data_IF_018670464200
#
_entry.id   IF_018670464200
#
_cell.length_a   1.000
_cell.length_b   1.000
_cell.length_c   1.000
_cell.angle_alpha   90.00
_cell.angle_beta   90.00
_cell.angle_gamma   90.00
#
_symmetry.space_group_name_H-M   'P 1'
#
loop_
_entity.id
_entity.type
_entity.pdbx_description
1 polymer ?
#
# COMPACT_ATOMS: atom_id res chain seq x y z
N UNK A 1 36.60 -17.00 1.44
CA UNK A 1 35.41 -16.24 3.05
C UNK A 1 35.08 -14.61 2.50
N UNK A 2 35.78 -13.38 2.25
CA UNK A 2 34.89 -12.27 2.20
C UNK A 2 33.78 -12.57 0.82
N UNK A 3 34.25 -13.18 -0.11
CA UNK A 3 32.89 -13.16 -1.05
C UNK A 3 31.57 -13.84 -0.45
N UNK A 4 32.00 -14.92 -0.28
CA UNK A 4 30.42 -16.07 0.22
C UNK A 4 29.27 -15.10 1.75
N UNK A 5 30.06 -14.08 2.42
CA UNK A 5 29.57 -13.66 2.81
C UNK A 5 28.82 -11.90 2.35
N UNK A 6 29.31 -11.84 1.44
CA UNK A 6 28.88 -10.56 0.35
C UNK A 6 27.58 -11.12 -0.18
N UNK A 7 27.63 -12.21 -0.88
CA UNK A 7 26.83 -12.81 -1.76
C UNK A 7 25.49 -13.58 -0.77
N UNK A 8 25.57 -13.73 0.58
CA UNK A 8 24.90 -14.29 1.68
C UNK A 8 24.24 -12.98 2.51
N UNK A 9 24.70 -11.76 2.20
CA UNK A 9 24.17 -10.45 2.80
C UNK A 9 23.31 -10.13 1.46
N UNK A 10 23.89 -9.76 0.78
CA UNK A 10 23.00 -9.41 -1.12
C UNK A 10 21.71 -10.35 -0.65
N UNK A 11 21.68 -11.61 -0.58
CA UNK A 11 20.44 -12.15 -0.77
C UNK A 11 19.58 -12.30 0.52
N UNK A 12 19.92 -11.89 1.47
CA UNK A 12 19.07 -11.59 2.62
C UNK A 12 18.54 -10.56 2.48
N UNK A 13 19.32 -9.12 1.66
CA UNK A 13 18.22 -8.06 2.00
C UNK A 13 17.52 -7.81 0.67
N UNK A 14 17.73 -8.97 -0.63
CA UNK A 14 16.45 -8.80 -1.19
C UNK A 14 15.57 -9.56 -0.54
N UNK A 15 15.58 -10.60 -0.10
CA UNK A 15 14.38 -11.45 0.45
C UNK A 15 13.64 -10.37 1.80
N UNK A 16 14.34 -9.89 2.04
CA UNK A 16 13.95 -8.74 3.42
C UNK A 16 12.98 -7.77 2.56
N UNK A 17 13.65 -6.93 1.22
CA UNK A 17 12.69 -6.17 0.63
C UNK A 17 11.77 -6.87 0.40
N UNK A 18 11.48 -7.21 -0.57
CA UNK A 18 10.63 -8.52 -0.79
C UNK A 18 9.20 -8.97 0.06
N UNK A 19 9.90 -9.54 0.99
CA UNK A 19 8.74 -9.39 2.39
C UNK A 19 8.13 -8.22 3.11
N UNK A 20 9.57 -7.04 3.31
CA UNK A 20 8.68 -5.67 3.47
C UNK A 20 7.77 -5.50 2.23
N UNK A 21 8.19 -4.86 1.41
CA UNK A 21 7.11 -4.76 0.38
C UNK A 21 5.90 -5.47 0.16
N UNK A 22 5.33 -6.30 -0.20
CA UNK A 22 4.40 -7.96 -0.07
C UNK A 22 3.54 -7.66 1.06
N UNK A 23 4.29 -7.44 2.55
CA UNK A 23 3.44 -6.83 3.63
C UNK A 23 3.06 -5.90 3.75
N UNK A 24 3.85 -5.30 3.33
CA UNK A 24 3.76 -3.73 3.68
C UNK A 24 2.38 -3.22 2.75
N UNK A 25 2.31 -3.79 1.90
CA UNK A 25 1.29 -3.26 1.00
C UNK A 25 -0.19 -4.03 1.23
N UNK A 26 -0.26 -5.15 1.76
CA UNK A 26 -1.55 -5.36 2.75
C UNK A 26 -2.39 -4.63 3.23
N UNK A 27 -1.66 -3.60 3.71
CA UNK A 27 -2.71 -2.51 4.46
C UNK A 27 -3.66 -1.68 3.53
N UNK A 28 -2.45 -1.14 2.57
CA UNK A 28 -3.33 -0.18 1.31
C UNK A 28 -4.16 -0.74 0.45
N UNK A 29 -3.55 -2.03 0.03
CA UNK A 29 -4.75 -2.83 -0.81
C UNK A 29 -5.87 -2.96 -0.55
N UNK A 30 -6.32 -3.54 1.10
CA UNK A 30 -7.68 -3.95 1.67
C UNK A 30 -7.73 -2.21 2.08
N UNK A 31 -7.43 -1.46 2.66
CA UNK A 31 -7.83 -0.19 2.72
C UNK A 31 -8.62 0.80 1.51
N UNK A 32 -8.39 0.97 0.23
CA UNK A 32 -8.53 1.22 -0.71
C UNK A 32 -9.94 0.11 -0.96
N UNK A 33 -9.34 -0.92 -1.15
CA UNK A 33 -10.95 -1.60 -1.29
C UNK A 33 -12.41 -1.84 -0.42
N UNK A 34 -12.16 -1.45 0.47
CA UNK A 34 -13.00 -1.16 2.27
C UNK A 34 -13.35 0.55 1.64
N UNK A 35 -12.98 1.07 1.00
CA UNK A 35 -13.06 2.74 0.98
C UNK A 35 -13.85 2.65 -0.01
N UNK A 36 -13.40 1.88 -1.62
CA UNK A 36 -14.36 1.82 -2.77
C UNK A 36 -16.13 1.06 -2.30
N UNK A 37 -16.03 -0.01 -1.41
CA UNK A 37 -16.93 -0.97 -1.29
C UNK A 37 -18.38 0.33 -0.94
N UNK A 38 -17.78 0.35 0.67
CA UNK A 38 -18.74 1.77 1.12
C UNK A 38 -19.24 2.86 0.08
N UNK A 39 -18.21 3.40 -0.45
CA UNK A 39 -18.69 4.31 -1.24
C UNK A 39 -19.58 3.94 -2.86
N UNK A 40 -19.78 2.84 -3.26
CA UNK A 40 -20.42 2.38 -4.06
C UNK A 40 -21.28 1.76 -3.66
N UNK A 41 -21.66 1.27 -2.09
CA UNK A 41 -22.78 0.75 -1.47
C UNK A 41 -23.72 1.95 -0.93
N UNK A 42 -23.10 3.42 -0.97
CA UNK A 42 -23.79 4.28 -0.56
C UNK A 42 -24.46 5.24 -1.82
N UNK A 43 -23.46 5.19 -2.99
CA UNK A 43 -24.51 4.94 -4.00
C UNK A 43 -25.23 4.89 -4.65
N UNK A 44 -25.25 3.29 -4.84
CA UNK A 44 -26.17 2.78 -5.22
C UNK A 44 -27.65 2.86 -4.25
N UNK A 45 -27.34 3.10 -3.33
CA UNK A 45 -28.72 3.22 -2.41
C UNK A 45 -29.14 4.90 -2.33
N UNK A 46 -28.21 5.58 -2.18
CA UNK A 46 -28.70 6.87 -2.81
C UNK A 46 -27.51 7.32 -3.71
N UNK A 47 -27.88 7.77 -5.27
CA UNK A 47 -27.52 8.65 -6.03
C UNK A 47 -26.47 10.31 -5.74
N UNK A 48 -27.56 11.12 -4.91
CA UNK A 48 -26.90 11.94 -4.78
C UNK A 48 -25.64 11.53 -4.23
N UNK A 49 -25.10 10.49 -3.33
CA UNK A 49 -23.99 10.29 -2.39
C UNK A 49 -22.89 10.77 -3.12
N UNK A 50 -23.06 10.80 -5.03
CA UNK A 50 -21.85 10.75 -5.58
C UNK A 50 -21.20 12.04 -5.51
N UNK A 51 -21.52 12.82 -5.22
CA UNK A 51 -21.09 14.15 -4.88
C UNK A 51 -19.99 14.07 -3.48
N UNK A 52 -19.96 13.27 -2.83
CA UNK A 52 -18.72 13.14 -1.78
C UNK A 52 -17.13 12.48 -2.33
N UNK A 53 -17.51 11.96 -3.53
CA UNK A 53 -16.46 10.91 -4.49
C UNK A 53 -15.12 11.92 -3.86
N UNK A 54 -15.01 13.26 -3.94
CA UNK A 54 -13.84 13.90 -3.51
C UNK A 54 -13.28 13.93 -2.35
N UNK A 55 -14.27 14.15 -1.40
CA UNK A 55 -13.64 13.40 0.61
C UNK A 55 -13.30 12.17 0.30
N UNK A 56 -14.03 10.76 -0.72
CA UNK A 56 -13.43 9.65 -0.80
C UNK A 56 -12.53 9.61 -1.17
N UNK A 57 -11.57 10.35 -2.58
CA UNK A 57 -10.37 10.59 -2.49
C UNK A 57 -9.40 11.14 -1.72
N UNK A 58 -10.00 12.10 -0.53
CA UNK A 58 -8.77 12.38 -0.07
C UNK A 58 -8.45 11.11 1.33
N UNK A 59 -9.28 9.88 1.52
CA UNK A 59 -9.08 9.09 2.51
C UNK A 59 -8.74 7.95 1.55
N UNK A 60 -8.67 8.04 -0.18
CA UNK A 60 -7.71 6.85 -0.66
C UNK A 60 -6.57 7.59 -0.74
N UNK A 61 -6.40 9.14 -0.84
CA UNK A 61 -4.65 9.20 -0.67
C UNK A 61 -4.22 8.89 0.54
N UNK A 62 -4.55 9.33 1.51
CA UNK A 62 -4.00 8.91 3.11
C UNK A 62 -3.89 7.45 3.20
N UNK A 63 -4.45 6.08 2.45
CA UNK A 63 -4.52 4.82 2.46
C UNK A 63 -3.27 4.84 1.59
N UNK A 64 -3.57 5.54 0.12
CA UNK A 64 -1.82 5.51 -0.61
C UNK A 64 -0.57 6.06 0.14
N UNK A 65 -0.73 7.22 0.90
CA UNK A 65 0.68 7.43 1.63
C UNK A 65 1.05 6.34 2.14
N UNK A 66 0.72 5.45 3.03
CA UNK A 66 0.79 4.32 3.62
C UNK A 66 1.54 3.05 2.62
N UNK A 67 1.20 3.17 1.63
CA UNK A 67 1.45 2.10 0.21
C UNK A 67 2.79 2.83 -0.22
N UNK A 68 2.71 4.06 -0.75
CA UNK A 68 4.11 4.98 -1.06
C UNK A 68 5.37 4.77 -0.01
N UNK A 69 5.05 4.67 0.99
CA UNK A 69 5.77 4.77 2.54
C UNK A 69 6.46 3.50 2.38
N UNK A 70 5.96 2.63 2.19
CA UNK A 70 6.55 1.19 2.10
C UNK A 70 7.04 0.96 0.75
N UNK A 71 6.95 1.96 -0.88
CA UNK A 71 7.51 1.99 -1.29
C UNK A 71 8.59 2.33 -1.40
N UNK A 72 8.73 3.53 -1.04
CA UNK A 72 9.88 4.54 -1.04
C UNK A 72 10.85 3.71 0.42
N UNK A 73 10.55 2.96 1.13
CA UNK A 73 11.74 2.79 1.88
C UNK A 73 12.36 2.10 1.50
N UNK A 74 11.89 1.17 0.06
CA UNK A 74 12.76 0.23 -0.86
C UNK A 74 14.39 0.95 -0.98
N UNK A 75 14.13 1.85 -1.30
CA UNK A 75 15.40 3.18 -1.54
C UNK A 75 15.87 3.89 0.02
N UNK A 76 15.57 3.57 0.63
CA UNK A 76 16.12 4.11 2.06
C UNK A 76 16.71 3.20 2.99
N UNK A 77 16.32 1.79 2.70
CA UNK A 77 17.35 0.67 3.50
C UNK A 77 17.49 -0.65 3.15
#
# INVERSE_FOLDING_TARGET
MFHVLAELTGNVEIVGKGIMLGAGMIGPGIGVGLIGNAFMNAVGRNPEAAKFLGQILVFVAIVELMALLVFASLFII
#
